data_IF_459267230636
#
_entry.id   IF_459267230636
#
_cell.length_a   1.000
_cell.length_b   1.000
_cell.length_c   1.000
_cell.angle_alpha   90.00
_cell.angle_beta   90.00
_cell.angle_gamma   90.00
#
_symmetry.space_group_name_H-M   'P 1'
#
loop_
_entity.id
_entity.type
_entity.pdbx_description
1 polymer ?
#
# COMPACT_ATOMS: atom_id res chain seq x y z
N UNK A 1 2.44 96.33 36.13
CA UNK A 1 2.33 95.63 34.88
C UNK A 1 3.38 94.62 34.95
N UNK A 2 2.86 93.32 34.68
CA UNK A 2 3.98 92.14 35.53
C UNK A 2 3.78 91.08 33.96
N UNK A 3 5.04 91.42 33.58
CA UNK A 3 5.44 90.44 32.05
C UNK A 3 5.55 88.83 32.94
N UNK A 4 4.74 88.04 32.21
CA UNK A 4 4.97 86.66 32.58
C UNK A 4 5.90 86.19 31.31
N UNK A 5 6.87 85.58 31.63
CA UNK A 5 7.78 85.04 31.12
C UNK A 5 7.30 83.64 30.79
N UNK A 6 6.70 83.47 29.13
CA UNK A 6 6.60 82.21 28.47
C UNK A 6 8.68 80.83 28.78
N UNK A 7 8.11 79.95 29.41
CA UNK A 7 9.38 79.56 29.70
C UNK A 7 9.19 78.37 28.33
N UNK A 8 10.34 78.78 27.04
CA UNK A 8 10.34 77.97 26.06
C UNK A 8 10.86 76.19 26.38
N UNK A 9 9.93 75.73 26.31
CA UNK A 9 10.58 73.84 26.22
C UNK A 9 12.12 73.84 25.36
N UNK A 10 13.32 73.75 25.60
CA UNK A 10 14.68 73.69 25.11
C UNK A 10 14.63 72.69 24.23
N UNK A 11 14.79 72.99 22.88
CA UNK A 11 14.86 71.44 21.88
C UNK A 11 15.34 70.98 21.93
N UNK A 12 16.89 70.33 22.54
CA UNK A 12 17.36 69.44 23.41
C UNK A 12 16.69 68.78 24.34
N UNK A 13 15.85 68.49 24.47
CA UNK A 13 15.13 67.95 25.68
C UNK A 13 13.87 67.10 25.05
N UNK A 14 13.64 67.69 23.40
CA UNK A 14 12.41 66.82 22.87
C UNK A 14 13.25 65.89 21.64
N UNK A 15 14.64 66.41 21.49
CA UNK A 15 15.52 65.68 20.59
C UNK A 15 15.72 64.15 21.40
N UNK A 16 16.06 64.19 22.61
CA UNK A 16 16.36 63.09 23.67
C UNK A 16 15.32 61.93 23.40
N UNK A 17 14.11 62.39 24.35
CA UNK A 17 12.58 62.06 24.17
C UNK A 17 12.59 61.15 23.03
N UNK A 18 12.27 61.93 21.99
CA UNK A 18 12.13 61.35 20.29
C UNK A 18 12.79 60.22 19.91
N UNK A 19 14.43 60.15 20.35
CA UNK A 19 15.51 59.44 20.21
C UNK A 19 15.04 58.09 20.66
N UNK A 20 14.76 58.21 22.28
CA UNK A 20 14.38 57.26 23.35
C UNK A 20 12.84 56.59 22.68
N UNK A 21 12.27 57.29 22.37
CA UNK A 21 10.30 56.58 21.63
C UNK A 21 10.96 55.74 20.60
N UNK A 22 12.11 56.08 19.40
CA UNK A 22 12.04 55.47 18.52
C UNK A 22 12.76 54.21 18.78
N UNK A 23 13.69 54.14 19.84
CA UNK A 23 14.66 52.93 20.67
C UNK A 23 13.86 51.43 20.97
N UNK A 24 12.71 52.31 21.72
CA UNK A 24 11.47 51.67 22.57
C UNK A 24 10.53 50.84 20.79
N UNK A 25 10.26 51.55 20.35
CA UNK A 25 9.40 51.16 19.46
C UNK A 25 10.01 50.08 18.33
N UNK A 26 11.69 50.61 17.97
CA UNK A 26 12.52 49.49 17.41
C UNK A 26 12.52 48.01 18.21
N UNK A 27 12.60 48.29 19.63
CA UNK A 27 12.51 46.63 20.06
C UNK A 27 11.50 46.13 20.35
N UNK A 28 10.10 47.30 20.65
CA UNK A 28 9.00 46.33 20.25
C UNK A 28 8.64 45.13 19.03
N UNK A 29 9.16 45.80 17.70
CA UNK A 29 9.14 45.75 16.42
C UNK A 29 9.84 44.60 16.14
N UNK A 30 10.90 44.48 16.86
CA UNK A 30 11.93 43.24 17.12
C UNK A 30 11.74 42.03 17.83
N UNK A 31 10.43 42.37 18.73
CA UNK A 31 10.07 41.57 19.61
C UNK A 31 8.87 40.76 19.01
N UNK A 32 7.78 41.56 18.36
CA UNK A 32 6.86 41.31 17.84
C UNK A 32 7.03 40.04 16.66
N UNK A 33 8.32 40.71 15.47
CA UNK A 33 9.19 40.02 14.31
C UNK A 33 9.56 38.31 14.89
N UNK A 34 10.01 38.92 15.88
CA UNK A 34 10.34 37.39 16.84
C UNK A 34 9.75 36.26 17.32
N UNK A 35 8.35 36.84 17.36
CA UNK A 35 6.88 36.14 18.05
C UNK A 35 6.39 35.63 16.56
N UNK A 36 6.31 36.40 15.94
CA UNK A 36 5.36 35.72 14.77
C UNK A 36 6.43 34.65 14.02
N UNK A 37 7.61 35.34 14.21
CA UNK A 37 8.63 33.95 13.10
C UNK A 37 8.78 32.81 14.06
N UNK A 38 8.90 32.86 15.14
CA UNK A 38 8.31 31.49 16.50
C UNK A 38 6.89 30.99 16.34
N UNK A 39 5.95 31.62 15.89
CA UNK A 39 4.53 30.97 15.50
C UNK A 39 4.56 30.46 14.14
N UNK A 40 5.16 31.07 13.42
CA UNK A 40 5.25 30.57 11.95
C UNK A 40 5.80 29.23 11.94
N UNK A 41 7.09 28.99 12.93
CA UNK A 41 7.47 28.03 13.17
C UNK A 41 7.22 26.88 13.33
N UNK A 42 6.10 27.10 14.55
CA UNK A 42 5.61 26.15 15.41
C UNK A 42 4.11 25.43 14.40
N UNK A 43 3.46 26.35 13.85
CA UNK A 43 2.26 26.25 12.86
C UNK A 43 3.38 25.26 11.78
N UNK A 44 4.27 25.49 10.72
CA UNK A 44 4.65 24.60 9.96
C UNK A 44 5.40 23.34 10.82
N UNK A 45 5.95 23.26 11.86
CA UNK A 45 6.05 22.19 12.73
C UNK A 45 5.05 21.17 13.13
N UNK A 46 4.14 21.47 13.45
CA UNK A 46 2.56 21.21 13.35
C UNK A 46 2.02 20.67 12.24
N UNK A 47 2.12 21.03 11.30
CA UNK A 47 1.63 21.02 10.06
C UNK A 47 2.40 19.45 9.77
N UNK A 48 3.71 19.65 9.67
CA UNK A 48 4.39 18.30 9.65
C UNK A 48 4.47 17.25 10.25
N UNK A 49 3.74 17.44 11.42
CA UNK A 49 3.67 16.44 12.15
C UNK A 49 2.52 15.86 12.09
N UNK A 50 1.61 16.67 11.49
CA UNK A 50 -0.11 15.84 11.31
C UNK A 50 0.22 15.07 9.84
N UNK A 51 0.60 15.53 8.85
CA UNK A 51 1.25 15.06 7.85
C UNK A 51 2.18 13.84 8.25
N UNK A 52 2.83 13.50 8.86
CA UNK A 52 3.84 12.74 9.32
C UNK A 52 2.81 11.63 9.88
N UNK A 53 1.88 12.25 10.69
CA UNK A 53 1.06 10.70 11.64
C UNK A 53 0.07 10.25 10.52
N UNK A 54 -0.75 11.15 9.59
CA UNK A 54 -1.30 11.13 8.48
C UNK A 54 -0.22 10.03 7.78
N UNK A 55 0.72 10.15 6.93
CA UNK A 55 1.04 9.49 6.25
C UNK A 55 2.20 7.98 7.15
N UNK A 56 1.79 8.03 8.42
CA UNK A 56 2.29 6.70 9.17
C UNK A 56 1.34 5.65 9.31
N UNK A 57 -0.37 5.92 8.56
CA UNK A 57 -1.28 5.19 8.89
C UNK A 57 -1.24 4.17 7.95
N UNK A 58 -1.63 2.86 8.42
CA UNK A 58 -1.98 1.94 7.69
C UNK A 58 -3.35 2.44 6.73
N UNK A 59 -3.34 1.91 5.51
CA UNK A 59 -4.39 2.37 4.58
C UNK A 59 -5.34 0.76 4.58
N UNK A 60 -6.15 1.30 4.33
CA UNK A 60 -7.52 -0.06 3.91
C UNK A 60 -7.50 -0.26 2.74
N UNK A 61 -7.96 -1.43 2.18
CA UNK A 61 -8.26 -1.69 0.64
C UNK A 61 -8.77 -2.71 0.87
N UNK A 62 -9.48 -3.44 -0.50
CA UNK A 62 -10.24 -4.04 -1.21
C UNK A 62 -10.39 -4.26 -1.90
N UNK A 63 -10.26 -6.35 -1.89
CA UNK A 63 -10.04 -7.14 -3.46
C UNK A 63 -11.42 -7.00 -4.19
N UNK A 64 -11.55 -6.82 -5.51
CA UNK A 64 -12.48 -6.68 -6.16
C UNK A 64 -13.87 -7.74 -6.29
N UNK A 65 -13.11 -8.81 -6.55
CA UNK A 65 -13.39 -10.38 -6.78
C UNK A 65 -14.76 -10.73 -5.52
N UNK A 66 -14.42 -9.97 -4.75
CA UNK A 66 -15.55 -9.76 -3.75
C UNK A 66 -17.15 -9.65 -4.22
N UNK A 67 -16.79 -8.14 -5.04
CA UNK A 67 -18.23 -7.55 -6.05
C UNK A 67 -18.36 -8.46 -7.22
N UNK A 68 -18.65 -10.13 -6.68
CA UNK A 68 -19.21 -10.71 -8.02
C UNK A 68 -20.63 -10.11 -8.46
N UNK A 69 -20.20 -9.71 -10.32
CA UNK A 69 -21.71 -9.08 -10.58
C UNK A 69 -21.86 -7.74 -10.52
N UNK A 70 -21.15 -7.04 -9.70
CA UNK A 70 -21.38 -5.63 -9.89
C UNK A 70 -20.84 -5.06 -10.72
N UNK A 71 -20.74 -3.70 -11.14
CA UNK A 71 -20.28 -3.06 -11.82
C UNK A 71 -19.56 -2.51 -10.99
N UNK A 72 -17.80 -1.91 -11.96
CA UNK A 72 -16.46 -1.71 -11.34
C UNK A 72 -16.82 -0.31 -10.70
N UNK A 73 -17.72 0.43 -11.60
CA UNK A 73 -17.89 1.81 -10.95
C UNK A 73 -18.97 1.39 -9.30
N UNK A 74 -19.76 0.63 -9.60
CA UNK A 74 -20.39 0.63 -8.05
C UNK A 74 -19.56 -0.39 -7.04
N UNK A 75 -18.94 -1.30 -7.37
CA UNK A 75 -17.81 -1.90 -6.43
C UNK A 75 -17.12 -0.18 -5.77
N UNK A 76 -16.44 0.50 -6.60
CA UNK A 76 -15.67 1.34 -6.34
C UNK A 76 -16.42 2.28 -5.55
N UNK A 77 -17.80 2.78 -5.82
CA UNK A 77 -18.50 3.91 -5.34
C UNK A 77 -18.91 3.19 -3.49
N UNK A 78 -18.93 1.87 -3.21
CA UNK A 78 -19.49 1.00 -2.41
C UNK A 78 -18.15 1.06 -1.60
N UNK A 79 -16.67 0.73 -2.17
CA UNK A 79 -15.55 0.59 -1.12
C UNK A 79 -15.50 1.91 -0.50
N UNK A 80 -15.01 2.82 -1.58
CA UNK A 80 -15.24 4.49 -1.19
C UNK A 80 -15.96 5.25 0.10
N UNK A 81 -17.59 4.67 0.13
CA UNK A 81 -18.84 5.12 1.23
C UNK A 81 -18.15 3.98 2.54
N UNK A 82 -18.03 2.89 2.36
CA UNK A 82 -17.08 2.21 3.71
C UNK A 82 -15.95 2.50 4.13
N UNK A 83 -15.45 3.70 3.06
CA UNK A 83 -14.18 4.33 3.49
C UNK A 83 -12.99 3.77 3.27
N UNK A 84 -12.71 2.76 2.81
CA UNK A 84 -11.88 2.05 2.18
C UNK A 84 -10.97 2.91 1.14
N UNK A 85 -9.90 3.18 1.08
CA UNK A 85 -9.15 4.24 0.62
C UNK A 85 -8.46 3.35 -0.89
N UNK A 86 -8.57 2.52 -1.20
CA UNK A 86 -7.98 1.67 -2.49
C UNK A 86 -8.90 0.31 -2.47
N UNK A 87 -8.52 -0.22 -3.85
CA UNK A 87 -8.90 -1.38 -4.18
C UNK A 87 -8.08 -2.26 -4.97
N UNK A 88 -8.32 -3.25 -5.28
CA UNK A 88 -6.78 -4.00 -5.76
C UNK A 88 -8.18 -4.94 -6.96
N UNK A 89 -7.67 -5.18 -7.89
CA UNK A 89 -8.12 -5.69 -9.19
C UNK A 89 -7.59 -7.14 -9.68
N UNK A 90 -8.74 -8.21 -9.94
CA UNK A 90 -8.66 -9.28 -10.28
C UNK A 90 -8.63 -8.90 -12.01
N UNK A 91 -7.16 -9.16 -12.70
CA UNK A 91 -7.32 -8.47 -14.04
C UNK A 91 -8.61 -9.47 -14.89
N UNK A 92 -8.44 -10.74 -14.50
CA UNK A 92 -10.13 -11.66 -14.77
C UNK A 92 -11.32 -10.91 -14.85
N UNK A 93 -11.36 -10.02 -14.01
CA UNK A 93 -12.44 -9.15 -13.83
C UNK A 93 -12.61 -8.26 -14.85
N UNK A 94 -11.90 -7.97 -15.65
CA UNK A 94 -11.99 -6.79 -16.49
C UNK A 94 -11.86 -7.80 -18.29
N UNK A 95 -11.11 -8.65 -18.23
CA UNK A 95 -10.86 -9.44 -19.59
C UNK A 95 -10.00 -10.51 -19.21
N UNK A 96 -9.94 -11.61 -20.58
CA UNK A 96 -9.68 -12.91 -20.12
C UNK A 96 -8.00 -12.32 -20.61
N UNK A 97 -7.28 -11.66 -20.96
CA UNK A 97 -5.76 -11.36 -20.82
C UNK A 97 -5.93 -9.77 -20.86
N UNK A 98 -4.61 -9.37 -19.92
CA UNK A 98 -4.51 -7.80 -19.69
C UNK A 98 -4.22 -7.24 -21.40
N UNK A 99 -3.54 -7.57 -21.94
CA UNK A 99 -2.90 -7.35 -23.34
C UNK A 99 -4.92 -6.65 -24.27
N UNK A 100 -5.72 -7.45 -23.59
CA UNK A 100 -7.25 -7.49 -24.62
C UNK A 100 -7.74 -5.81 -23.84
N UNK A 101 -7.04 -5.78 -22.72
CA UNK A 101 -7.39 -4.43 -22.29
C UNK A 101 -6.88 -2.98 -22.44
N UNK A 102 -7.64 -1.88 -24.03
CA UNK A 102 -7.00 -1.43 -24.65
C UNK A 102 -6.69 -0.11 -23.58
N UNK A 103 -6.12 0.67 -24.01
CA UNK A 103 -4.95 2.25 -23.46
C UNK A 103 -6.08 2.92 -23.02
N UNK A 104 -7.21 2.93 -23.66
CA UNK A 104 -8.66 3.98 -23.59
C UNK A 104 -9.26 2.94 -22.32
N UNK A 105 -9.49 2.28 -22.06
CA UNK A 105 -10.22 0.95 -21.75
C UNK A 105 -9.30 1.34 -19.82
N UNK A 106 -8.07 1.24 -19.91
CA UNK A 106 -7.42 1.44 -18.88
C UNK A 106 -7.40 3.07 -18.00
N UNK A 107 -7.46 3.41 -19.40
CA UNK A 107 -7.67 4.97 -18.59
C UNK A 107 -9.02 5.44 -18.03
N UNK A 108 -9.98 4.92 -18.86
CA UNK A 108 -11.28 4.95 -18.49
C UNK A 108 -11.73 4.34 -17.00
N UNK A 109 -10.81 3.39 -16.60
CA UNK A 109 -11.14 2.53 -15.21
C UNK A 109 -10.41 3.47 -13.61
N UNK A 110 -9.12 4.15 -14.65
CA UNK A 110 -8.60 5.03 -13.80
C UNK A 110 -9.18 6.25 -13.64
N UNK A 111 -9.83 6.53 -14.71
CA UNK A 111 -10.84 8.02 -14.24
C UNK A 111 -12.52 7.56 -13.30
N UNK A 112 -12.50 6.68 -13.45
CA UNK A 112 -13.83 5.82 -12.62
C UNK A 112 -12.96 5.69 -10.71
N UNK A 113 -12.14 5.45 -10.77
CA UNK A 113 -11.22 5.11 -9.45
C UNK A 113 -11.14 6.83 -9.24
N UNK A 114 -10.90 7.49 -9.91
CA UNK A 114 -10.42 9.20 -9.26
C UNK A 114 -11.84 9.51 -8.74
N UNK A 115 -12.93 9.72 -9.54
CA UNK A 115 -14.15 9.79 -9.31
C UNK A 115 -14.86 8.90 -7.77
N UNK A 116 -14.68 8.16 -7.87
CA UNK A 116 -15.00 7.60 -6.80
C UNK A 116 -13.94 8.11 -5.58
N UNK A 117 -12.59 8.54 -5.71
CA UNK A 117 -12.21 9.10 -4.71
C UNK A 117 -11.54 7.50 -4.05
N UNK A 118 -11.23 6.97 -4.88
CA UNK A 118 -10.54 5.34 -4.46
C UNK A 118 -9.30 5.30 -5.37
N UNK A 119 -8.53 4.82 -4.59
CA UNK A 119 -7.18 4.46 -5.26
C UNK A 119 -6.72 3.00 -5.77
N UNK A 120 -6.66 3.12 -6.89
CA UNK A 120 -6.49 1.47 -7.60
C UNK A 120 -4.72 1.06 -6.89
N UNK A 121 -4.81 0.34 -6.28
CA UNK A 121 -3.41 -0.37 -5.27
C UNK A 121 -2.73 -1.20 -6.61
N UNK A 122 -3.26 -1.94 -6.66
CA UNK A 122 -2.88 -2.79 -7.75
C UNK A 122 -3.14 -4.12 -8.24
N UNK A 123 -2.48 -4.90 -8.95
CA UNK A 123 -3.29 -6.25 -9.24
C UNK A 123 -3.03 -7.48 -8.33
N UNK A 124 -3.87 -8.49 -8.26
CA UNK A 124 -3.83 -9.84 -7.63
C UNK A 124 -4.56 -11.21 -8.29
N UNK A 125 -4.50 -12.22 -7.93
CA UNK A 125 -4.92 -13.23 -9.26
C UNK A 125 -4.38 -13.47 -10.50
N UNK A 126 -3.28 -13.48 -10.49
CA UNK A 126 -2.64 -12.41 -11.78
C UNK A 126 -2.88 -13.92 -12.88
N UNK A 127 -2.33 -15.35 -12.56
CA UNK A 127 -2.20 -16.19 -13.30
C UNK A 127 -3.64 -17.36 -13.77
N UNK A 128 -4.71 -16.60 -12.96
CA UNK A 128 -5.97 -16.94 -13.09
C UNK A 128 -6.62 -17.01 -14.75
N UNK A 129 -5.92 -16.13 -15.79
CA UNK A 129 -6.54 -16.19 -17.28
C UNK A 129 -5.30 -15.56 -17.47
N UNK A 130 -4.69 -15.85 -18.83
CA UNK A 130 -5.39 -16.34 -19.90
C UNK A 130 -4.76 -18.01 -19.21
N UNK A 131 -5.25 -19.21 -19.05
CA UNK A 131 -4.99 -20.30 -19.44
C UNK A 131 -3.75 -20.84 -20.06
N UNK A 132 -2.94 -21.88 -19.38
CA UNK A 132 -1.51 -22.17 -19.87
C UNK A 132 -0.59 -21.34 -19.84
N UNK A 133 -0.68 -20.27 -18.44
CA UNK A 133 0.51 -19.90 -17.79
C UNK A 133 1.26 -20.58 -16.50
N UNK A 134 2.27 -20.93 -16.48
CA UNK A 134 2.91 -21.47 -15.44
C UNK A 134 4.44 -20.69 -14.98
N UNK A 135 4.52 -20.83 -14.04
CA UNK A 135 6.28 -20.27 -13.41
C UNK A 135 6.81 -20.92 -13.79
N UNK A 136 7.48 -22.16 -13.11
CA UNK A 136 8.18 -23.04 -13.20
C UNK A 136 7.94 -24.38 -13.84
N UNK A 137 7.37 -24.44 -15.26
CA UNK A 137 6.74 -25.79 -16.02
C UNK A 137 8.12 -26.04 -17.02
N UNK A 138 8.08 -27.98 -16.87
CA UNK A 138 8.86 -28.04 -17.82
C UNK A 138 9.36 -27.88 -19.09
N UNK A 139 8.45 -27.43 -19.94
CA UNK A 139 8.25 -26.89 -21.60
C UNK A 139 8.70 -25.10 -21.29
N UNK A 140 9.87 -24.90 -21.57
CA UNK A 140 10.42 -23.49 -21.59
C UNK A 140 9.45 -22.44 -22.37
N UNK A 141 8.85 -23.28 -23.62
CA UNK A 141 7.96 -21.96 -24.18
C UNK A 141 6.93 -21.58 -23.22
N UNK A 142 5.96 -22.55 -21.97
CA UNK A 142 5.54 -22.28 -21.77
C UNK A 142 5.97 -20.92 -20.44
N UNK A 143 7.26 -21.03 -20.15
CA UNK A 143 7.67 -20.09 -19.07
C UNK A 143 8.28 -19.19 -20.09
N UNK A 144 8.45 -19.21 -20.57
CA UNK A 144 8.56 -17.72 -21.95
C UNK A 144 7.35 -17.05 -21.82
N UNK A 145 6.87 -17.49 -22.11
CA UNK A 145 5.01 -16.97 -22.37
C UNK A 145 4.81 -16.19 -21.21
N UNK A 146 4.81 -17.37 -20.03
CA UNK A 146 4.64 -16.55 -18.69
C UNK A 146 5.63 -15.48 -18.37
N UNK A 147 6.63 -15.07 -18.50
CA UNK A 147 7.60 -14.47 -18.32
C UNK A 147 7.37 -13.22 -19.27
N UNK A 148 6.93 -13.41 -20.14
CA UNK A 148 6.08 -11.88 -21.43
C UNK A 148 5.10 -11.24 -20.50
N UNK A 149 3.93 -11.94 -20.25
CA UNK A 149 2.88 -11.66 -19.54
C UNK A 149 3.36 -10.77 -18.25
N UNK A 150 4.04 -11.65 -17.47
CA UNK A 150 4.25 -10.34 -16.54
C UNK A 150 4.81 -9.03 -16.52
N UNK A 151 5.14 -9.01 -17.61
CA UNK A 151 5.42 -7.64 -18.21
C UNK A 151 4.60 -6.95 -18.86
N UNK A 152 3.72 -7.46 -19.37
CA UNK A 152 1.94 -7.19 -19.63
C UNK A 152 0.98 -6.78 -18.43
N UNK A 153 1.12 -7.31 -17.41
CA UNK A 153 0.88 -7.20 -16.01
C UNK A 153 1.48 -6.09 -15.28
N UNK A 154 2.66 -5.85 -15.31
CA UNK A 154 3.53 -4.52 -15.04
C UNK A 154 2.65 -3.30 -15.48
N UNK A 155 2.78 -3.44 -16.92
CA UNK A 155 2.57 -2.52 -17.95
C UNK A 155 1.35 -2.03 -17.81
N UNK A 156 0.03 -2.94 -17.44
CA UNK A 156 -1.17 -3.20 -17.19
C UNK A 156 -1.41 -2.25 -15.68
N UNK A 157 -0.80 -2.84 -15.07
CA UNK A 157 -0.55 -2.41 -13.53
C UNK A 157 -0.34 -0.77 -12.91
N UNK A 158 0.39 -0.31 -14.22
CA UNK A 158 1.14 1.11 -13.83
C UNK A 158 0.02 1.81 -14.92
N UNK A 159 -0.33 1.17 -16.16
CA UNK A 159 -1.37 2.16 -16.21
C UNK A 159 -2.54 2.52 -16.08
N UNK A 160 -3.25 1.36 -15.20
CA UNK A 160 -4.35 1.69 -13.90
C UNK A 160 -3.88 2.79 -12.97
N UNK A 161 -2.97 3.07 -12.45
CA UNK A 161 -2.14 4.03 -11.43
C UNK A 161 -1.85 2.91 -10.71
N UNK A 162 -1.65 1.75 -10.25
CA UNK A 162 -1.32 0.28 -9.50
C UNK A 162 0.04 0.26 -9.31
N UNK A 163 0.27 0.32 -7.92
CA UNK A 163 1.95 0.03 -7.86
C UNK A 163 2.27 -1.27 -7.23
N UNK A 164 1.28 -1.54 -6.85
CA UNK A 164 1.29 -3.62 -6.20
C UNK A 164 0.77 -4.09 -7.19
N UNK A 165 2.00 -5.24 -6.87
CA UNK A 165 1.26 -6.90 -8.08
C UNK A 165 1.80 -8.18 -7.03
N UNK A 166 0.37 -8.90 -6.19
CA UNK A 166 0.22 -10.02 -6.09
C UNK A 166 0.68 -11.36 -6.68
N UNK A 167 1.95 -11.73 -6.65
CA UNK A 167 1.82 -13.65 -6.95
C UNK A 167 1.51 -14.66 -6.15
N UNK A 168 0.45 -14.43 -6.43
CA UNK A 168 -0.45 -15.65 -5.53
C UNK A 168 -0.67 -16.99 -6.09
N UNK A 169 -1.58 -17.03 -7.31
CA UNK A 169 -1.84 -18.18 -8.20
C UNK A 169 -1.10 -19.46 -7.63
N UNK A 170 -1.87 -20.28 -7.02
CA UNK A 170 -1.03 -21.46 -6.61
C UNK A 170 -0.80 -22.84 -7.14
N UNK A 171 -2.06 -23.11 -8.18
CA UNK A 171 -2.34 -23.70 -9.15
C UNK A 171 -0.57 -23.67 -10.78
N UNK A 172 -0.47 -22.35 -10.61
CA UNK A 172 0.57 -22.20 -11.47
C UNK A 172 1.79 -21.39 -11.24
N UNK A 173 2.41 -22.72 -9.83
CA UNK A 173 3.45 -22.70 -9.84
C UNK A 173 4.01 -23.81 -9.12
N UNK A 174 3.45 -24.93 -8.77
CA UNK A 174 4.02 -26.25 -8.16
C UNK A 174 5.01 -26.89 -8.68
N UNK A 175 5.61 -27.59 -7.55
CA UNK A 175 7.13 -28.48 -8.83
C UNK A 175 6.44 -29.51 -8.98
N UNK A 176 6.43 -29.62 -10.44
CA UNK A 176 5.80 -30.72 -11.25
C UNK A 176 6.88 -31.86 -10.58
N UNK A 177 6.38 -33.02 -11.44
CA UNK A 177 6.73 -34.74 -11.24
C UNK A 177 7.75 -34.71 -11.95
N UNK A 178 9.00 -34.83 -11.75
CA UNK A 178 10.21 -35.22 -12.16
C UNK A 178 11.50 -33.90 -11.90
N UNK A 179 10.85 -32.89 -11.93
CA UNK A 179 11.72 -32.12 -10.80
C UNK A 179 11.87 -31.72 -9.70
N UNK A 180 13.27 -31.28 -9.75
CA UNK A 180 14.09 -30.71 -8.10
C UNK A 180 13.63 -29.54 -7.51
N UNK A 181 12.93 -29.28 -6.44
CA UNK A 181 12.57 -27.82 -5.74
C UNK A 181 13.34 -27.08 -6.26
N UNK A 182 14.93 -26.76 -6.05
CA UNK A 182 15.64 -26.21 -6.73
C UNK A 182 15.68 -25.90 -8.33
N UNK A 183 15.17 -26.66 -9.34
CA UNK A 183 14.44 -26.87 -10.90
C UNK A 183 13.90 -25.75 -10.93
N UNK A 184 12.72 -26.04 -10.12
CA UNK A 184 11.51 -24.79 -10.07
C UNK A 184 11.81 -23.90 -9.48
N UNK A 185 12.61 -23.32 -8.41
CA UNK A 185 13.34 -22.24 -8.18
C UNK A 185 14.17 -21.37 -8.82
N UNK A 186 15.05 -22.52 -9.73
CA UNK A 186 15.81 -21.53 -10.70
C UNK A 186 15.09 -21.24 -11.52
N UNK A 187 14.07 -21.44 -11.92
CA UNK A 187 12.80 -21.21 -13.14
C UNK A 187 12.04 -20.61 -12.93
N UNK A 188 11.61 -19.98 -11.88
CA UNK A 188 11.07 -19.10 -11.38
C UNK A 188 11.49 -17.64 -11.56
N UNK A 189 12.75 -17.78 -10.31
CA UNK A 189 13.83 -17.06 -10.66
C UNK A 189 13.69 -16.07 -11.70
N UNK A 190 14.11 -17.46 -12.76
CA UNK A 190 14.19 -16.74 -14.60
C UNK A 190 13.11 -16.08 -15.03
N UNK A 191 11.97 -16.97 -14.49
CA UNK A 191 10.98 -15.78 -15.35
C UNK A 191 10.44 -14.73 -14.66
N UNK A 192 10.89 -13.86 -13.84
CA UNK A 192 10.68 -12.61 -13.25
C UNK A 192 11.77 -11.61 -13.24
N UNK A 193 12.72 -12.39 -14.51
CA UNK A 193 13.83 -11.19 -14.43
C UNK A 193 13.18 -9.98 -15.04
N UNK A 194 13.04 -10.49 -16.11
CA UNK A 194 11.96 -9.05 -17.37
C UNK A 194 11.28 -8.18 -16.90
N UNK A 195 10.48 -9.17 -15.85
CA UNK A 195 9.43 -7.95 -15.35
C UNK A 195 9.98 -7.20 -13.92
N UNK A 196 10.87 -7.75 -12.81
CA UNK A 196 11.51 -6.97 -12.22
C UNK A 196 12.09 -5.61 -12.60
N UNK A 197 12.68 -5.58 -14.19
CA UNK A 197 12.89 -4.69 -13.96
C UNK A 197 12.38 -4.30 -14.96
N UNK A 198 11.50 -3.85 -15.61
CA UNK A 198 10.16 -3.19 -15.99
C UNK A 198 9.12 -2.91 -15.18
N UNK A 199 9.22 -3.56 -13.46
CA UNK A 199 8.56 -3.08 -12.38
C UNK A 199 8.99 -1.95 -11.69
N UNK A 200 10.50 -1.99 -11.77
CA UNK A 200 11.40 -0.76 -11.87
C UNK A 200 11.46 0.40 -12.25
N UNK A 201 10.99 0.79 -13.67
CA UNK A 201 11.08 1.55 -14.77
C UNK A 201 10.13 2.09 -14.29
N UNK A 202 8.65 1.18 -14.13
CA UNK A 202 7.16 1.21 -14.28
C UNK A 202 6.83 1.89 -12.76
N UNK A 203 7.68 1.50 -11.74
CA UNK A 203 7.47 2.21 -10.35
C UNK A 203 6.21 1.51 -9.72
N UNK A 204 6.66 0.12 -10.12
CA UNK A 204 5.30 -1.43 -9.69
C UNK A 204 6.35 -2.22 -8.82
N UNK A 205 5.89 -2.48 -7.71
CA UNK A 205 6.47 -3.38 -6.66
C UNK A 205 5.40 -4.86 -7.01
N UNK A 206 5.86 -5.66 -7.40
CA UNK A 206 6.20 -7.39 -7.41
C UNK A 206 6.23 -7.77 -5.94
N UNK A 207 4.95 -8.43 -5.50
CA UNK A 207 4.93 -8.96 -4.28
C UNK A 207 4.80 -10.74 -4.28
N UNK A 208 5.59 -11.16 -4.24
CA UNK A 208 5.69 -12.67 -4.20
C UNK A 208 4.67 -13.22 -2.63
N UNK A 209 3.81 -13.96 -3.22
CA UNK A 209 3.01 -14.44 -2.15
C UNK A 209 3.69 -16.00 -1.29
N UNK A 210 3.79 -16.20 -0.15
CA UNK A 210 3.87 -17.18 0.28
C UNK A 210 2.52 -18.08 0.55
N UNK A 211 2.54 -19.73 -0.05
CA UNK A 211 0.99 -20.22 0.43
C UNK A 211 1.49 -21.42 1.31
N UNK A 212 -0.09 -21.35 1.97
CA UNK A 212 -0.19 -22.81 2.64
C UNK A 212 0.51 -24.13 2.00
N UNK A 213 0.70 -25.09 2.79
CA UNK A 213 0.79 -26.46 2.13
C UNK A 213 0.07 -26.85 1.52
N UNK A 214 -1.35 -26.55 1.66
CA UNK A 214 -2.69 -27.51 1.59
C UNK A 214 -2.78 -26.46 -0.05
N UNK A 215 -2.09 -25.14 -0.35
CA UNK A 215 -2.68 -25.12 -1.61
C UNK A 215 -1.60 -24.99 -2.65
N UNK A 216 -0.04 -24.60 -1.80
CA UNK A 216 0.81 -25.76 -3.02
C UNK A 216 2.19 -26.32 -2.55
N UNK A 217 3.07 -26.63 -3.24
CA UNK A 217 4.25 -27.58 -2.47
C UNK A 217 5.96 -26.13 -3.13
N UNK A 218 5.21 -25.21 -3.40
CA UNK A 218 6.71 -24.41 -3.98
C UNK A 218 6.26 -22.44 -3.08
N UNK A 219 7.51 -22.47 -2.45
CA UNK A 219 6.96 -21.72 -1.27
C UNK A 219 5.89 -21.02 -0.25
N UNK A 220 6.27 -22.04 0.69
CA UNK A 220 5.66 -22.10 1.67
C UNK A 220 5.24 -21.22 3.03
N UNK A 221 6.40 -21.04 2.99
CA UNK A 221 6.49 -19.78 4.53
C UNK A 221 7.14 -18.59 4.19
N UNK A 222 6.93 -17.15 4.69
CA UNK A 222 7.66 -16.26 4.51
C UNK A 222 8.97 -16.03 4.38
N UNK A 223 9.91 -16.85 5.09
CA UNK A 223 11.11 -16.89 5.32
C UNK A 223 11.62 -17.54 4.14
N UNK A 224 10.94 -18.42 3.62
CA UNK A 224 11.49 -19.07 2.10
C UNK A 224 11.18 -18.17 0.90
N UNK A 225 10.23 -17.15 1.04
CA UNK A 225 9.70 -15.88 0.16
C UNK A 225 10.61 -15.03 0.15
N UNK A 226 11.31 -14.87 1.85
CA UNK A 226 11.89 -13.65 1.37
C UNK A 226 13.59 -14.07 1.00
N UNK A 227 13.79 -15.45 0.97
CA UNK A 227 15.01 -16.36 0.66
C UNK A 227 14.95 -16.25 -0.64
N UNK A 228 13.97 -16.38 -1.25
CA UNK A 228 13.46 -16.41 -2.91
C UNK A 228 13.58 -14.59 -3.13
N UNK A 229 13.26 -13.92 -3.35
CA UNK A 229 13.08 -12.49 -3.68
C UNK A 229 14.67 -11.70 -3.00
N UNK A 230 15.20 -12.05 -2.52
CA UNK A 230 16.48 -11.29 -1.86
C UNK A 230 17.69 -11.48 -2.73
N UNK A 231 17.89 -12.36 -3.45
CA UNK A 231 19.06 -12.52 -4.16
C UNK A 231 18.68 -11.66 -5.64
N UNK A 232 17.56 -10.82 -5.55
CA UNK A 232 16.98 -10.16 -6.98
C UNK A 232 17.28 -8.42 -6.75
N UNK A 233 17.76 -8.42 -5.17
CA UNK A 233 18.68 -7.18 -5.08
C UNK A 233 17.95 -6.04 -5.45
N UNK A 234 16.59 -5.77 -5.86
CA UNK A 234 15.61 -4.94 -6.49
C UNK A 234 14.73 -4.19 -4.98
N UNK A 235 14.41 -3.20 -5.00
CA UNK A 235 13.44 -2.58 -4.60
C UNK A 235 11.78 -3.30 -4.67
N UNK A 236 11.50 -3.10 -6.15
CA UNK A 236 10.76 -3.96 -6.97
C UNK A 236 10.24 -5.12 -6.92
N UNK A 237 10.80 -5.82 -6.35
CA UNK A 237 10.75 -7.19 -5.83
C UNK A 237 10.86 -7.74 -4.72
N UNK A 238 9.59 -7.51 -3.45
CA UNK A 238 9.22 -8.14 -2.50
C UNK A 238 8.11 -9.49 -2.00
N UNK A 239 7.99 -9.27 -1.06
CA UNK A 239 7.03 -10.53 -0.72
C UNK A 239 5.51 -9.29 -0.17
N UNK A 240 4.44 -10.43 0.02
CA UNK A 240 3.16 -10.19 0.84
C UNK A 240 3.00 -11.07 1.56
N UNK A 241 2.61 -10.28 3.15
CA UNK A 241 1.95 -11.37 4.10
C UNK A 241 0.68 -11.42 3.80
N UNK A 242 -0.07 -12.47 4.10
CA UNK A 242 -1.14 -13.21 4.05
C UNK A 242 -1.50 -13.90 5.37
N UNK A 243 -2.76 -12.92 6.05
CA UNK A 243 -3.25 -13.64 7.45
C UNK A 243 -3.39 -15.21 7.08
N UNK A 244 -4.11 -15.61 6.04
CA UNK A 244 -4.73 -17.42 5.73
C UNK A 244 -3.21 -18.08 5.73
N UNK A 245 -2.17 -17.34 4.72
CA UNK A 245 -0.85 -18.13 4.78
C UNK A 245 -0.34 -18.20 6.35
N UNK A 246 -0.05 -17.18 6.73
CA UNK A 246 0.62 -17.04 7.90
C UNK A 246 -0.19 -17.93 9.11
N UNK A 247 -0.89 -18.24 9.01
CA UNK A 247 -2.02 -19.38 9.94
C UNK A 247 -1.40 -21.04 9.44
N UNK A 248 -0.94 -21.18 8.74
CA UNK A 248 0.14 -22.50 8.20
C UNK A 248 1.18 -22.62 9.13
N UNK A 249 1.42 -21.34 9.02
CA UNK A 249 2.59 -21.42 9.86
C UNK A 249 3.10 -21.64 11.02
N UNK A 250 4.60 -21.85 11.84
CA UNK A 250 4.83 -22.62 13.24
C UNK A 250 4.95 -21.20 14.03
N UNK A 251 5.61 -20.24 13.64
CA UNK A 251 5.99 -18.81 14.46
C UNK A 251 4.26 -18.43 14.61
N UNK A 252 4.37 -17.08 15.77
CA UNK A 252 3.33 -16.16 15.53
C UNK A 252 3.13 -14.66 14.32
N UNK A 253 2.51 -14.86 14.03
CA UNK A 253 2.69 -13.86 13.00
C UNK A 253 2.61 -12.60 13.51
N UNK A 254 3.20 -11.90 14.25
CA UNK A 254 3.44 -10.89 14.96
C UNK A 254 5.41 -11.01 15.12
N UNK A 255 5.86 -12.29 15.31
CA UNK A 255 7.24 -12.60 14.80
C UNK A 255 7.19 -12.47 13.45
N UNK A 256 6.43 -13.25 12.25
CA UNK A 256 6.68 -13.58 11.05
C UNK A 256 7.04 -12.20 10.27
N UNK A 257 5.69 -11.15 11.13
CA UNK A 257 6.01 -9.74 10.57
C UNK A 257 7.18 -8.89 10.53
N UNK A 258 7.76 -8.98 11.95
CA UNK A 258 9.10 -8.62 12.32
C UNK A 258 10.26 -9.22 11.61
N UNK A 259 10.45 -10.18 11.19
CA UNK A 259 11.35 -10.71 10.82
C UNK A 259 11.43 -10.89 9.37
N UNK A 260 9.95 -10.85 8.39
CA UNK A 260 9.99 -10.40 7.12
C UNK A 260 10.30 -8.42 6.76
N UNK A 261 10.19 -7.74 7.74
CA UNK A 261 10.73 -6.44 7.59
C UNK A 261 11.93 -6.41 7.49
N UNK A 262 12.80 -5.23 6.24
CA UNK A 262 11.74 -4.72 5.08
C UNK A 262 11.48 -5.28 3.74
N UNK A 263 11.28 -6.76 3.86
CA UNK A 263 11.12 -7.22 2.49
C UNK A 263 9.86 -7.61 2.23
N UNK A 264 8.69 -7.39 2.64
CA UNK A 264 7.39 -7.58 2.55
C UNK A 264 7.03 -5.38 2.20
N UNK A 265 6.30 -5.55 1.29
CA UNK A 265 5.40 -4.45 0.53
C UNK A 265 3.87 -4.59 0.43
N UNK A 266 3.10 -5.61 0.96
CA UNK A 266 1.59 -5.37 0.69
C UNK A 266 1.41 -6.60 1.94
N UNK A 267 0.63 -6.51 2.41
CA UNK A 267 -0.57 -7.42 3.12
C UNK A 267 -1.95 -7.71 3.23
N UNK A 268 -2.61 -8.76 3.23
CA UNK A 268 -3.39 -9.40 2.60
C UNK A 268 -4.38 -10.13 3.99
N UNK A 269 -5.22 -9.16 4.49
CA UNK A 269 -6.40 -9.32 5.75
C UNK A 269 -7.47 -10.52 5.21
N UNK A 270 -7.44 -11.68 5.77
CA UNK A 270 -8.64 -12.65 5.90
C UNK A 270 -8.78 -13.18 6.87
N UNK A 271 -9.56 -14.39 7.14
CA UNK A 271 -9.08 -15.76 8.46
C UNK A 271 -8.77 -17.47 7.91
N UNK A 272 -8.37 -17.59 9.08
CA UNK A 272 -8.15 -18.96 8.30
C UNK A 272 -8.99 -19.66 7.87
N UNK A 273 -10.34 -19.54 7.90
CA UNK A 273 -12.09 -20.09 7.60
C UNK A 273 -12.01 -19.33 6.28
N UNK A 274 -11.28 -18.95 5.61
CA UNK A 274 -11.09 -18.46 3.86
C UNK A 274 -11.65 -16.94 4.01
N UNK A 275 -12.68 -16.50 5.16
CA UNK A 275 -13.57 -15.12 5.26
C UNK A 275 -12.87 -13.73 5.14
N UNK A 276 -13.75 -12.77 5.59
CA UNK A 276 -13.00 -11.74 5.49
C UNK A 276 -12.41 -11.41 7.00
N UNK A 277 -11.70 -10.27 7.26
CA UNK A 277 -11.65 -9.95 8.81
C UNK A 277 -12.74 -9.98 9.73
N UNK A 278 -12.95 -10.70 11.06
CA UNK A 278 -13.81 -10.29 12.11
C UNK A 278 -15.42 -11.41 11.45
N UNK A 279 -15.10 -12.09 10.90
CA UNK A 279 -15.49 -13.40 9.96
C UNK A 279 -14.87 -14.91 10.85
N UNK A 280 -13.99 -15.03 11.70
CA UNK A 280 -13.34 -16.29 11.99
C UNK A 280 -12.96 -15.71 13.10
N UNK A 281 -11.81 -16.41 14.15
CA UNK A 281 -11.22 -16.41 15.33
C UNK A 281 -9.81 -15.61 15.31
N UNK A 282 -9.09 -14.82 14.24
CA UNK A 282 -7.99 -14.20 13.59
C UNK A 282 -8.10 -12.94 14.69
N UNK A 283 -7.59 -12.63 15.57
CA UNK A 283 -7.66 -11.59 16.45
C UNK A 283 -6.40 -10.55 15.54
N UNK A 284 -6.95 -9.16 15.28
CA UNK A 284 -6.01 -8.79 14.29
C UNK A 284 -5.07 -7.51 15.20
N UNK A 285 -5.53 -7.23 16.74
CA UNK A 285 -4.70 -6.09 17.48
C UNK A 285 -2.75 -6.90 17.67
N UNK A 286 -2.49 -7.79 17.49
CA UNK A 286 -1.84 -8.30 17.65
C UNK A 286 -0.54 -8.11 16.26
N UNK A 287 -1.26 -8.18 15.41
CA UNK A 287 -1.56 -8.11 14.21
C UNK A 287 -1.25 -6.55 14.10
N UNK A 288 -1.93 -5.95 13.64
CA UNK A 288 -1.59 -3.99 14.19
C UNK A 288 -0.42 -3.62 14.73
N UNK A 289 -0.21 -3.96 15.64
CA UNK A 289 0.93 -3.35 16.88
C UNK A 289 1.76 -4.05 15.98
N UNK A 290 2.34 -5.20 15.86
CA UNK A 290 3.43 -5.58 14.78
C UNK A 290 3.76 -4.81 13.59
N UNK A 291 2.53 -4.73 12.92
CA UNK A 291 2.80 -3.78 11.68
C UNK A 291 3.07 -2.14 11.95
N UNK A 292 2.86 -2.00 13.09
CA UNK A 292 2.74 -0.37 13.48
C UNK A 292 4.64 -0.03 13.98
N UNK A 293 4.74 -1.70 14.79
CA UNK A 293 5.96 -1.13 15.33
C UNK A 293 7.25 -1.55 14.18
N UNK A 294 7.09 -2.36 13.24
CA UNK A 294 7.93 -1.95 11.94
C UNK A 294 7.47 -0.87 11.20
N UNK A 295 6.58 0.37 11.72
CA UNK A 295 7.06 1.00 10.49
C UNK A 295 5.81 1.54 9.39
N UNK A 296 4.81 0.11 8.89
CA UNK A 296 4.48 -0.63 7.77
C UNK A 296 3.72 0.41 7.51
N UNK A 297 3.50 1.18 6.17
CA UNK A 297 2.62 2.44 6.12
C UNK A 297 1.54 2.17 5.00
N UNK A 298 2.07 0.72 4.20
CA UNK A 298 1.11 -0.06 3.24
C UNK A 298 -0.17 0.28 3.21
N UNK A 299 -0.72 -0.63 1.95
CA UNK A 299 -2.22 -1.29 2.60
C UNK A 299 -2.07 -2.61 3.58
N UNK A 300 -3.41 -2.06 3.94
CA UNK A 300 -3.93 -3.70 4.47
C UNK A 300 -5.46 -3.98 3.84
N UNK A 301 -5.30 -5.29 2.85
CA UNK A 301 -6.24 -5.39 1.62
C UNK A 301 -7.10 -6.37 2.49
N UNK A 302 -9.00 -6.11 2.40
CA UNK A 302 -9.33 -7.68 2.42
C UNK A 302 -9.28 -8.35 0.99
N UNK A 303 -8.83 -9.40 1.60
CA UNK A 303 -9.41 -10.74 0.01
C UNK A 303 -10.17 -11.85 0.99
N UNK A 304 -11.09 -12.07 0.07
CA UNK A 304 -11.73 -13.11 1.10
C UNK A 304 -12.20 -14.53 -0.24
N UNK A 305 -12.29 -15.51 0.61
CA UNK A 305 -12.12 -16.76 -1.00
C UNK A 305 -13.83 -17.33 -0.72
N UNK A 306 -14.93 -16.85 0.18
CA UNK A 306 -15.95 -17.69 0.22
C UNK A 306 -16.92 -16.29 0.56
N UNK A 307 -17.82 -16.01 -0.20
CA UNK A 307 -18.81 -15.07 -0.68
C UNK A 307 -20.29 -15.07 -0.63
N UNK A 308 -20.24 -16.14 0.40
CA UNK A 308 -22.08 -16.32 1.08
C UNK A 308 -23.01 -15.17 1.72
N UNK A 309 -21.86 -14.47 2.20
CA UNK A 309 -22.27 -13.14 2.86
C UNK A 309 -22.84 -12.07 2.04
N UNK A 310 -22.55 -12.10 0.90
CA UNK A 310 -22.67 -10.93 -0.22
C UNK A 310 -21.42 -9.89 -0.13
N UNK A 311 -21.30 -8.91 -0.86
CA UNK A 311 -20.09 -8.35 -1.04
C UNK A 311 -20.25 -7.11 0.31
N UNK A 312 -21.79 -6.46 0.47
CA UNK A 312 -22.19 -5.24 1.06
C UNK A 312 -21.48 -6.03 2.45
N UNK A 313 -21.89 -7.16 3.12
CA UNK A 313 -21.84 -7.43 4.48
C UNK A 313 -20.46 -7.91 4.49
N UNK A 314 -19.92 -8.91 3.50
CA UNK A 314 -18.29 -9.08 3.48
C UNK A 314 -17.50 -7.66 4.33
N UNK A 315 -17.95 -6.56 2.81
CA UNK A 315 -16.99 -4.86 2.90
C UNK A 315 -17.12 -4.48 4.23
N UNK A 316 -18.37 -4.17 4.59
CA UNK A 316 -18.46 -3.38 6.08
C UNK A 316 -18.18 -3.94 7.01
N UNK A 317 -18.11 -5.46 7.07
CA UNK A 317 -17.93 -5.88 8.15
C UNK A 317 -17.05 -5.98 8.86
N UNK A 318 -15.73 -6.40 7.83
CA UNK A 318 -14.30 -6.60 7.23
C UNK A 318 -13.65 -4.63 7.51
N UNK A 319 -13.97 -3.97 7.55
CA UNK A 319 -13.70 -2.67 6.93
C UNK A 319 -13.56 -2.05 8.96
N UNK A 320 -14.98 -2.65 9.27
CA UNK A 320 -14.99 -2.11 10.75
C UNK A 320 -14.23 -2.87 11.73
N UNK A 321 -14.23 -3.94 11.62
CA UNK A 321 -13.27 -5.07 12.38
C UNK A 321 -12.09 -4.76 12.68
N UNK A 322 -11.24 -4.25 11.37
CA UNK A 322 -9.70 -3.87 10.50
C UNK A 322 -9.56 -2.69 11.49
N UNK A 323 -10.89 -1.59 11.41
CA UNK A 323 -10.35 -0.23 12.11
C UNK A 323 -10.36 -0.40 13.63
N UNK A 324 -11.31 -0.76 14.64
CA UNK A 324 -11.51 -1.12 15.73
C UNK A 324 -10.19 -2.18 16.23
N UNK A 325 -9.36 -2.60 15.12
CA UNK A 325 -8.27 -3.18 15.82
C UNK A 325 -7.07 -2.41 15.08
N UNK A 326 -6.78 -1.92 14.61
CA UNK A 326 -6.04 -0.79 14.27
C UNK A 326 -5.83 0.78 15.24
N UNK A 327 -6.97 0.99 15.76
CA UNK A 327 -7.02 1.95 16.75
C UNK A 327 -6.51 1.94 17.57
#
# INVERSE_FOLDING_TARGET
MSSHAMSWFKPEQCQSELSLYKERCAVELREAHARASAYHALTLNLELAIVNLESARVKFAICNEIYQDWKLEDSFAHAARLGYSGVEIAPFTLANAVTDISAAERQRIRDLAARSKIQIVGLHWLLVKPEGLYLNHTDGNIRARTARYFVELVDCCADLGGTIMVVGSPKQRNVMEGISHQQAWDWTATTFRDAVKCAENRGVTICFEPLSPAETNFVNTAAEAVEFVKPFNSPAFKIILDVKAMCSEAKPMQQIIRESWPHFAHFHANDKNLKGPGFGDVDFKPIAAALREVGYNGYVSVEVFKFEEGPEVIASKSVKYLRDSFC
#
